data_IF_138764339916
#
_entry.id   IF_138764339916
#
_cell.length_a   1.000
_cell.length_b   1.000
_cell.length_c   1.000
_cell.angle_alpha   90.00
_cell.angle_beta   90.00
_cell.angle_gamma   90.00
#
_symmetry.space_group_name_H-M   'P 1'
#
loop_
_entity.id
_entity.type
_entity.pdbx_description
1 polymer ?
#
# COMPACT_ATOMS: atom_id res chain seq x y z
N UNK A 1 22.92 -21.22 -7.91
CA UNK A 1 21.18 -20.43 -8.12
C UNK A 1 21.53 -19.15 -8.26
N UNK A 2 20.85 -18.97 -9.32
CA UNK A 2 20.71 -17.18 -9.52
C UNK A 2 19.44 -17.06 -8.37
N UNK A 3 19.72 -16.57 -7.55
CA UNK A 3 18.36 -15.58 -6.54
C UNK A 3 17.41 -14.81 -7.46
N UNK A 4 16.49 -15.40 -7.22
CA UNK A 4 15.41 -14.24 -8.08
C UNK A 4 15.12 -12.63 -7.51
N UNK A 5 15.16 -11.59 -7.67
CA UNK A 5 15.06 -10.67 -7.10
C UNK A 5 14.09 -10.57 -5.95
N UNK A 6 13.56 -10.05 -5.45
CA UNK A 6 12.93 -10.26 -4.36
C UNK A 6 11.34 -9.57 -4.69
N UNK A 7 10.02 -9.57 -4.08
CA UNK A 7 9.31 -9.04 -4.63
C UNK A 7 9.44 -7.59 -4.66
N UNK A 8 9.81 -6.88 -3.50
CA UNK A 8 10.32 -5.03 -3.39
C UNK A 8 11.43 -5.03 -4.30
N UNK A 9 11.94 -5.48 -5.02
CA UNK A 9 12.87 -5.20 -6.14
C UNK A 9 12.30 -5.30 -7.14
N UNK A 10 11.16 -6.36 -7.28
CA UNK A 10 10.31 -6.24 -8.75
C UNK A 10 9.19 -5.51 -8.81
N UNK A 11 8.64 -4.23 -7.66
CA UNK A 11 7.67 -3.49 -7.56
C UNK A 11 8.35 -1.99 -8.04
N UNK A 12 9.46 -2.02 -7.52
CA UNK A 12 10.09 -0.69 -8.39
C UNK A 12 10.26 -0.61 -9.61
N UNK A 13 10.53 -1.62 -10.66
CA UNK A 13 10.55 -1.52 -11.89
C UNK A 13 9.17 -1.13 -12.44
N UNK A 14 8.12 -1.77 -12.12
CA UNK A 14 6.62 -1.04 -12.34
C UNK A 14 6.28 0.12 -11.96
N UNK A 15 6.56 0.57 -10.62
CA UNK A 15 6.62 1.89 -10.27
C UNK A 15 7.42 3.02 -11.09
N UNK A 16 8.19 3.22 -11.29
CA UNK A 16 9.46 3.95 -12.58
C UNK A 16 8.70 3.42 -14.07
N UNK A 17 8.12 2.20 -14.53
CA UNK A 17 7.67 2.25 -15.67
C UNK A 17 6.21 2.90 -15.45
N UNK A 18 5.92 2.88 -14.38
CA UNK A 18 3.75 3.29 -14.49
C UNK A 18 3.92 5.00 -14.03
N UNK A 19 4.97 5.29 -13.35
CA UNK A 19 4.73 6.71 -13.08
C UNK A 19 5.97 7.39 -13.30
N UNK A 20 7.34 6.92 -13.70
CA UNK A 20 7.97 8.04 -13.90
C UNK A 20 9.11 7.93 -12.48
N UNK A 21 10.45 8.39 -12.58
CA UNK A 21 11.44 8.53 -11.49
C UNK A 21 10.65 9.23 -10.28
N UNK A 22 10.28 10.54 -10.65
CA UNK A 22 10.02 11.65 -9.69
C UNK A 22 8.60 11.58 -8.98
N UNK A 23 7.68 10.78 -9.18
CA UNK A 23 6.66 10.27 -8.50
C UNK A 23 6.76 8.91 -8.04
N UNK A 24 7.69 7.88 -8.76
CA UNK A 24 7.98 6.88 -8.24
C UNK A 24 8.81 7.15 -6.89
N UNK A 25 9.47 8.10 -6.32
CA UNK A 25 10.22 8.38 -5.77
C UNK A 25 8.68 10.03 -4.50
N UNK A 26 8.01 10.18 -4.73
CA UNK A 26 7.04 11.13 -4.11
C UNK A 26 6.52 10.28 -2.60
N UNK A 27 7.36 10.64 -1.77
CA UNK A 27 6.73 10.44 0.01
C UNK A 27 5.24 10.48 0.05
N UNK A 28 4.85 11.43 -0.25
CA UNK A 28 3.33 11.77 0.27
C UNK A 28 2.64 11.48 -0.89
N UNK A 29 2.64 10.84 -1.86
CA UNK A 29 1.98 10.21 -2.54
C UNK A 29 2.12 8.78 -1.92
N UNK A 30 2.94 8.07 -2.19
CA UNK A 30 3.17 6.65 -1.51
C UNK A 30 3.00 6.54 -0.21
N UNK A 31 3.15 7.48 0.96
CA UNK A 31 2.14 7.03 2.32
C UNK A 31 0.64 7.18 2.05
N UNK A 32 -0.20 7.79 0.84
CA UNK A 32 -1.12 8.20 0.67
C UNK A 32 -1.80 6.62 0.11
N UNK A 33 -0.98 6.04 -1.25
CA UNK A 33 -1.42 4.94 -1.52
C UNK A 33 -1.38 3.45 -0.68
N UNK A 34 -0.44 3.67 -0.13
CA UNK A 34 -0.54 2.73 1.09
C UNK A 34 -1.64 2.70 1.97
N UNK A 35 -1.87 3.63 2.20
CA UNK A 35 -3.04 3.98 2.97
C UNK A 35 -4.60 3.84 2.56
N UNK A 36 -4.66 3.93 1.52
CA UNK A 36 -5.94 3.89 0.89
C UNK A 36 -5.88 1.96 0.33
N UNK A 37 -4.84 1.22 0.02
CA UNK A 37 -4.56 -0.19 -0.15
C UNK A 37 -5.36 -0.79 0.90
N UNK A 38 -4.79 -0.45 2.57
CA UNK A 38 -4.96 -0.45 3.87
C UNK A 38 -6.52 -0.52 3.90
N UNK A 39 -6.88 0.62 3.79
CA UNK A 39 -8.15 0.65 4.33
C UNK A 39 -9.31 -0.07 3.05
N UNK A 40 -8.70 0.10 1.62
CA UNK A 40 -9.65 -0.87 1.08
C UNK A 40 -9.70 -1.98 1.55
N UNK A 41 -8.01 -2.80 2.07
CA UNK A 41 -8.24 -4.14 2.73
C UNK A 41 -9.07 -4.33 3.78
N UNK A 42 -9.19 -3.71 4.95
CA UNK A 42 -9.81 -3.45 5.85
C UNK A 42 -10.85 -3.34 5.87
N UNK A 43 -11.94 -2.70 4.70
CA UNK A 43 -13.28 -2.60 4.41
C UNK A 43 -13.53 -3.86 3.84
N UNK A 44 -12.95 -4.54 2.68
CA UNK A 44 -13.23 -6.17 2.63
C UNK A 44 -13.28 -6.82 3.40
N UNK A 45 -12.78 -7.13 4.34
CA UNK A 45 -12.62 -7.91 5.88
C UNK A 45 -13.72 -7.18 6.91
N UNK A 46 -14.57 -6.12 6.64
CA UNK A 46 -15.68 -5.95 7.01
C UNK A 46 -15.54 -4.77 8.08
N UNK A 47 -14.33 -4.31 8.33
CA UNK A 47 -14.50 -3.00 9.01
C UNK A 47 -15.14 -1.81 8.44
N UNK A 48 -15.69 -0.91 9.43
CA UNK A 48 -16.67 0.55 8.97
C UNK A 48 -15.25 1.48 9.42
N UNK A 49 -16.19 2.33 8.64
CA UNK A 49 -15.54 3.52 8.45
C UNK A 49 -15.29 4.25 10.04
N UNK A 50 -16.35 3.93 10.39
CA UNK A 50 -16.56 4.17 11.97
C UNK A 50 -15.08 3.89 12.83
N UNK A 51 -14.97 2.79 12.93
CA UNK A 51 -13.98 1.58 13.40
C UNK A 51 -12.66 2.66 12.74
N UNK A 52 -12.27 2.70 11.80
CA UNK A 52 -11.14 3.05 10.72
C UNK A 52 -10.66 4.50 11.55
N UNK A 53 -11.96 5.36 11.64
CA UNK A 53 -12.11 6.79 12.03
C UNK A 53 -11.03 6.86 13.70
N UNK A 54 -11.98 5.88 14.39
CA UNK A 54 -11.56 5.44 15.58
C UNK A 54 -9.61 5.49 16.14
N UNK A 55 -9.28 3.84 14.98
CA UNK A 55 -8.11 4.07 15.11
C UNK A 55 -7.24 5.40 14.35
N UNK A 56 -7.66 5.98 13.75
CA UNK A 56 -6.81 7.23 13.59
C UNK A 56 -6.65 8.14 14.83
N UNK A 57 -7.81 8.29 15.41
CA UNK A 57 -7.32 9.17 16.76
C UNK A 57 -6.94 8.31 17.46
N UNK A 58 -6.42 7.19 17.46
CA UNK A 58 -5.81 6.16 18.46
C UNK A 58 -4.17 6.14 18.17
N UNK A 59 -4.51 6.10 17.00
CA UNK A 59 -2.91 5.94 16.63
C UNK A 59 -2.29 7.69 16.56
N UNK A 60 -2.81 8.58 16.23
CA UNK A 60 -2.09 10.02 15.45
C UNK A 60 -2.20 10.82 17.23
N UNK A 61 -2.75 9.82 18.49
CA UNK A 61 -3.15 10.74 19.63
C UNK A 61 -1.79 10.25 20.51
N UNK A 62 -0.65 9.66 19.89
CA UNK A 62 0.26 9.00 20.47
C UNK A 62 1.49 9.65 19.45
N UNK A 63 2.81 9.68 20.23
CA UNK A 63 4.13 9.82 20.09
C UNK A 63 4.25 9.13 18.12
N UNK A 64 4.76 9.40 17.32
CA UNK A 64 5.05 8.78 16.51
C UNK A 64 6.46 7.44 16.78
N UNK A 65 6.40 6.39 16.11
CA UNK A 65 7.46 5.88 16.17
C UNK A 65 8.15 5.27 15.24
N UNK A 66 9.79 4.47 15.20
CA UNK A 66 10.28 4.65 14.14
C UNK A 66 10.13 4.19 12.80
N UNK A 67 10.17 4.36 12.13
CA UNK A 67 9.94 3.40 10.42
C UNK A 67 10.28 2.27 10.01
N UNK A 68 11.44 1.76 10.79
CA UNK A 68 11.91 0.60 10.48
C UNK A 68 10.84 -0.58 11.25
N UNK A 69 10.48 -0.28 12.68
CA UNK A 69 9.34 -0.75 13.24
C UNK A 69 7.70 -0.90 12.96
N UNK A 70 7.64 -0.01 12.45
CA UNK A 70 6.28 0.30 12.03
C UNK A 70 6.19 -0.59 10.82
N UNK A 71 7.16 -0.76 9.95
CA UNK A 71 6.91 -1.81 8.65
C UNK A 71 6.93 -2.93 9.30
N UNK A 72 7.79 -3.07 9.87
CA UNK A 72 7.82 -4.88 10.96
C UNK A 72 6.33 -5.00 11.27
N UNK A 73 5.89 -3.97 12.13
CA UNK A 73 4.63 -4.03 12.43
C UNK A 73 3.64 -4.42 11.39
N UNK A 74 3.73 -3.57 10.46
CA UNK A 74 2.75 -3.77 9.28
C UNK A 74 2.75 -4.94 8.50
N UNK A 75 4.12 -6.02 8.51
CA UNK A 75 4.38 -6.93 7.79
C UNK A 75 3.35 -7.85 8.67
N UNK A 76 3.55 -7.83 9.84
CA UNK A 76 2.97 -9.07 11.06
C UNK A 76 1.79 -8.72 10.94
N UNK A 77 1.35 -7.52 11.01
CA UNK A 77 -0.43 -7.48 11.02
C UNK A 77 -1.26 -7.92 9.64
N UNK A 78 -0.62 -7.58 8.59
CA UNK A 78 -0.65 -7.83 7.12
C UNK A 78 -0.78 -9.75 7.28
N UNK A 79 0.05 -10.17 7.43
CA UNK A 79 0.23 -11.85 7.74
C UNK A 79 -1.15 -12.32 8.62
N UNK A 80 -1.01 -11.40 9.75
CA UNK A 80 -2.17 -12.08 10.94
C UNK A 80 -3.20 -12.22 10.00
N UNK A 81 -3.58 -11.08 9.48
CA UNK A 81 -5.17 -10.82 8.72
C UNK A 81 -4.79 -11.62 8.08
N UNK A 82 -4.22 -11.91 7.06
CA UNK A 82 -4.26 -12.84 5.84
C UNK A 82 -4.43 -13.98 6.27
N UNK A 83 -3.96 -14.74 7.00
CA UNK A 83 -4.47 -16.07 7.97
C UNK A 83 -5.84 -15.90 8.64
N UNK A 84 -6.19 -15.20 9.40
CA UNK A 84 -7.39 -14.82 9.77
C UNK A 84 -8.89 -15.16 8.60
N UNK A 85 -8.30 -14.34 7.78
CA UNK A 85 -8.84 -14.20 6.37
C UNK A 85 -8.95 -15.90 5.53
N UNK A 86 -7.79 -16.69 5.52
CA UNK A 86 -7.60 -17.79 4.71
C UNK A 86 -6.79 -17.40 3.24
N UNK A 87 -6.08 -16.27 3.27
CA UNK A 87 -5.60 -15.46 2.40
C UNK A 87 -4.17 -16.20 2.05
N UNK A 88 -3.76 -16.13 0.89
CA UNK A 88 -2.32 -16.64 0.65
C UNK A 88 -1.85 -15.41 0.21
N UNK A 89 -1.04 -14.39 1.27
CA UNK A 89 -0.43 -13.20 1.10
C UNK A 89 0.63 -12.96 0.31
N UNK A 90 1.23 -13.96 -0.03
CA UNK A 90 2.43 -13.82 -1.42
C UNK A 90 1.93 -14.00 -2.83
N UNK A 91 1.33 -15.19 -2.76
CA UNK A 91 -0.04 -15.43 -3.59
C UNK A 91 -0.34 -13.92 -4.46
N UNK A 92 -1.09 -13.27 -3.57
CA UNK A 92 -1.91 -12.06 -4.06
C UNK A 92 -1.30 -11.18 -4.38
N UNK A 93 0.02 -10.84 -3.56
CA UNK A 93 0.81 -10.26 -4.06
C UNK A 93 1.73 -10.03 -5.69
N UNK A 94 2.31 -11.48 -5.68
CA UNK A 94 2.38 -11.53 -7.26
C UNK A 94 1.50 -11.80 -8.50
N UNK A 95 0.00 -12.24 -8.00
CA UNK A 95 -0.89 -12.12 -8.59
C UNK A 95 -1.13 -10.58 -9.03
N UNK A 96 -1.06 -9.67 -7.86
CA UNK A 96 -1.40 -8.20 -8.23
C UNK A 96 -0.14 -7.47 -9.09
N UNK A 97 1.08 -7.54 -8.74
CA UNK A 97 1.82 -7.55 -9.31
C UNK A 97 2.21 -7.76 -10.63
N UNK A 98 2.09 -9.11 -11.32
CA UNK A 98 1.11 -9.32 -12.80
C UNK A 98 0.23 -8.57 -13.45
N UNK A 99 -0.47 -8.27 -12.38
CA UNK A 99 -1.73 -7.62 -13.29
C UNK A 99 -2.11 -6.14 -13.22
N UNK A 100 -0.51 -5.39 -12.24
CA UNK A 100 -0.67 -3.97 -12.77
C UNK A 100 -0.20 -3.53 -13.85
N UNK A 101 1.01 -4.20 -14.50
CA UNK A 101 1.95 -4.62 -15.53
C UNK A 101 0.86 -4.17 -16.84
N UNK A 102 -0.02 -4.93 -17.29
CA UNK A 102 -0.99 -4.96 -17.93
C UNK A 102 -2.38 -3.81 -17.82
N UNK A 103 -2.08 -2.69 -17.04
CA UNK A 103 -3.08 -1.95 -16.51
C UNK A 103 -2.22 -0.62 -16.17
N UNK A 104 -0.65 -0.55 -16.69
CA UNK A 104 -0.22 1.06 -16.60
C UNK A 104 -1.05 1.84 -17.09
N UNK A 105 -2.07 2.10 -18.04
CA UNK A 105 -2.74 3.86 -18.68
C UNK A 105 -3.68 3.77 -17.97
N UNK A 106 -4.92 2.72 -17.54
CA UNK A 106 -5.93 3.01 -16.74
C UNK A 106 -5.42 3.20 -15.41
N UNK A 107 -4.00 2.85 -14.50
CA UNK A 107 -3.59 3.32 -13.79
C UNK A 107 -3.40 4.88 -13.74
N UNK A 108 -2.52 5.09 -14.61
CA UNK A 108 -2.42 6.57 -14.73
C UNK A 108 -3.53 7.53 -15.47
N UNK A 109 -4.35 7.12 -15.42
CA UNK A 109 -5.79 7.67 -16.03
C UNK A 109 -6.53 7.70 -14.79
N UNK A 110 -6.72 7.06 -14.15
CA UNK A 110 -7.14 6.44 -12.48
C UNK A 110 -6.40 8.24 -11.42
N UNK A 111 -5.11 7.90 -11.71
CA UNK A 111 -4.39 8.64 -11.05
C UNK A 111 -4.46 10.02 -11.32
N UNK A 112 -4.34 10.45 -12.54
CA UNK A 112 -4.94 11.95 -12.62
C UNK A 112 -6.09 12.41 -12.38
N UNK A 113 -7.18 11.73 -12.26
CA UNK A 113 -8.53 12.35 -11.91
C UNK A 113 -8.81 11.99 -10.33
N UNK A 114 -7.62 12.13 -9.50
CA UNK A 114 -7.63 12.05 -8.07
C UNK A 114 -7.21 12.71 -7.40
N UNK A 115 -8.50 13.42 -6.47
CA UNK A 115 -8.73 14.08 -5.57
C UNK A 115 -6.90 14.48 -5.15
N UNK A 116 -6.63 15.85 -4.72
CA UNK A 116 -5.50 15.96 -3.73
C UNK A 116 -5.74 16.11 -2.24
N UNK A 117 -5.37 15.13 -1.74
CA UNK A 117 -5.04 15.12 -0.58
C UNK A 117 -3.81 15.62 0.44
N UNK A 118 -4.85 17.47 1.34
CA UNK A 118 -3.04 17.36 1.97
C UNK A 118 -2.75 18.43 0.97
N UNK A 119 -3.52 19.13 0.70
CA UNK A 119 -3.20 21.23 0.44
C UNK A 119 -3.63 21.98 0.98
N UNK A 120 -3.06 21.73 2.71
CA UNK A 120 -2.79 23.03 3.71
C UNK A 120 -1.48 22.64 4.17
N UNK A 121 -0.80 23.39 3.83
CA UNK A 121 0.42 24.28 4.35
C UNK A 121 -0.34 25.20 5.95
#
# INVERSE_FOLDING_TARGET
MQDSPSFQSRVQPWMTACFGAKLAADHAERNHRFMEESLELVQACGATAGEAHQLVDYVFGRAAGDKKQEVGGVMVTLAALCLAHELDMHGAGEEELALIWEKIDAIRTKRAAKPAFGSGK
#
